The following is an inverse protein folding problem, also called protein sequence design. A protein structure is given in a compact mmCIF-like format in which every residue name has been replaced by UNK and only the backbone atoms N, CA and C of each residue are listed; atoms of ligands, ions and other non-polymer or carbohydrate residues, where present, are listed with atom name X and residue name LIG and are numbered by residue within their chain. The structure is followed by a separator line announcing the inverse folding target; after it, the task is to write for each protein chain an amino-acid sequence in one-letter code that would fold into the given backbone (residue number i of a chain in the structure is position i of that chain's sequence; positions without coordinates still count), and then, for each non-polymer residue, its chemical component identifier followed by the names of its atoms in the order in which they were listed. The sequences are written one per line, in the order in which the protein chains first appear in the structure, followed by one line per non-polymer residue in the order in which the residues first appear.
data_IF_609088778365
#
_entry.id   IF_609088778365
#
_cell.length_a   1.000
_cell.length_b   1.000
_cell.length_c   1.000
_cell.angle_alpha   90.00
_cell.angle_beta   90.00
_cell.angle_gamma   90.00
#
_symmetry.space_group_name_H-M   'P 1'
#
loop_
_entity.id
_entity.type
_entity.pdbx_description
1 polymer ?
#
# COMPACT_ATOMS: atom_id res chain seq x y z
N UNK A 1 0.96 -18.63 -28.66
CA UNK A 1 0.85 -18.33 -27.59
C UNK A 1 2.03 -18.19 -26.53
N UNK A 2 2.45 -17.16 -26.12
CA UNK A 2 3.49 -17.42 -25.67
C UNK A 2 3.42 -15.88 -24.98
N UNK A 3 2.46 -15.38 -24.57
CA UNK A 3 2.48 -14.01 -23.78
C UNK A 3 2.93 -14.38 -22.39
N UNK A 4 4.17 -14.36 -22.51
CA UNK A 4 5.17 -16.19 -21.69
C UNK A 4 5.49 -15.25 -19.91
N UNK A 5 5.70 -16.05 -19.47
CA UNK A 5 5.29 -15.77 -17.60
C UNK A 5 6.30 -14.80 -17.18
N UNK A 6 7.45 -14.19 -18.11
CA UNK A 6 7.47 -12.95 -18.44
C UNK A 6 6.64 -11.73 -18.24
N UNK A 7 5.67 -11.89 -19.24
CA UNK A 7 4.27 -10.52 -19.06
C UNK A 7 3.68 -11.05 -17.68
N UNK A 8 3.48 -12.02 -17.23
CA UNK A 8 2.53 -12.14 -16.43
C UNK A 8 3.82 -11.30 -14.46
N UNK A 9 4.31 -11.36 -14.49
CA UNK A 9 5.32 -11.41 -13.85
C UNK A 9 5.49 -9.84 -13.65
N UNK A 10 5.81 -9.09 -15.41
CA UNK A 10 6.01 -7.66 -15.35
C UNK A 10 4.49 -6.75 -14.74
N UNK A 11 3.55 -7.87 -15.04
CA UNK A 11 2.29 -6.91 -14.43
C UNK A 11 2.09 -7.26 -13.35
N UNK A 12 2.25 -8.55 -11.98
CA UNK A 12 2.53 -8.58 -11.27
C UNK A 12 3.25 -7.57 -10.52
N UNK A 13 4.70 -7.28 -10.72
CA UNK A 13 5.63 -6.29 -10.44
C UNK A 13 4.83 -4.87 -10.64
N UNK A 14 4.69 -4.50 -11.45
CA UNK A 14 4.10 -3.09 -11.79
C UNK A 14 2.51 -2.98 -10.40
N UNK A 15 2.06 -4.03 -10.33
CA UNK A 15 1.06 -3.61 -9.31
C UNK A 15 1.41 -3.68 -7.89
N UNK A 16 1.82 -4.50 -7.63
CA UNK A 16 2.96 -4.19 -6.22
C UNK A 16 3.33 -3.06 -6.31
N UNK A 17 4.77 -2.83 -7.49
CA UNK A 17 4.98 -1.44 -7.31
C UNK A 17 3.71 -0.04 -7.54
N UNK A 18 2.61 -0.17 -8.07
CA UNK A 18 1.68 0.97 -7.77
C UNK A 18 1.46 1.16 -6.37
N UNK A 19 0.82 0.10 -6.06
CA UNK A 19 0.41 0.04 -4.34
C UNK A 19 1.94 0.80 -3.80
N UNK A 20 3.08 0.54 -3.94
CA UNK A 20 4.09 1.08 -2.71
C UNK A 20 4.49 2.51 -3.28
N UNK A 21 4.67 2.85 -4.27
CA UNK A 21 4.99 4.32 -5.25
C UNK A 21 4.79 6.16 -4.24
N UNK A 22 4.24 5.35 -2.60
CA UNK A 22 4.02 5.90 -2.08
C UNK A 22 4.98 6.29 -0.79
N UNK A 23 5.85 6.95 -0.56
CA UNK A 23 6.37 6.52 1.08
C UNK A 23 5.46 6.22 2.27
N UNK A 24 4.26 7.20 2.18
CA UNK A 24 2.75 7.24 3.35
C UNK A 24 2.68 6.04 3.31
N UNK A 25 2.55 5.10 1.86
CA UNK A 25 2.03 3.78 1.91
C UNK A 25 2.78 2.77 2.98
N UNK A 26 4.53 2.75 2.39
CA UNK A 26 5.11 2.04 2.91
C UNK A 26 4.92 2.01 4.79
N UNK A 27 5.16 3.16 5.14
CA UNK A 27 5.22 3.86 6.73
C UNK A 27 3.63 3.08 7.02
N UNK A 28 3.01 2.95 6.37
CA UNK A 28 1.59 2.41 7.12
C UNK A 28 1.86 1.43 7.08
N UNK A 29 2.31 0.42 5.76
CA UNK A 29 2.83 -0.66 6.45
C UNK A 29 3.93 -1.69 7.59
N UNK A 30 4.66 -0.70 7.51
CA UNK A 30 5.70 -0.74 8.67
C UNK A 30 4.57 -0.39 10.04
N UNK A 31 3.41 0.53 10.50
CA UNK A 31 3.07 0.55 11.56
C UNK A 31 2.19 -0.98 11.48
N UNK A 32 1.43 -1.26 10.48
CA UNK A 32 0.31 -2.45 10.84
C UNK A 32 1.20 -4.02 10.78
N UNK A 33 2.37 -3.89 10.76
CA UNK A 33 3.08 -5.16 10.82
C UNK A 33 3.48 -5.24 12.33
N UNK A 34 3.49 -3.49 13.11
CA UNK A 34 3.64 -4.04 14.72
C UNK A 34 2.42 -4.77 15.17
N UNK A 35 1.40 -4.10 14.47
CA UNK A 35 -0.01 -4.57 15.05
C UNK A 35 -1.12 -4.05 14.11
N UNK A 36 -2.23 -4.67 14.72
CA UNK A 36 -3.07 -4.06 13.88
C UNK A 36 -3.86 -2.62 14.57
N UNK A 37 -3.81 -1.53 13.82
CA UNK A 37 -4.53 -0.51 14.43
C UNK A 37 -5.75 0.06 13.80
N UNK A 38 -6.56 1.44 14.05
CA UNK A 38 -7.42 1.99 13.56
C UNK A 38 -6.88 2.78 12.82
N UNK A 39 -7.63 3.78 11.51
CA UNK A 39 -7.63 4.85 10.80
C UNK A 39 -6.84 5.89 11.80
N UNK A 40 -7.59 6.43 12.86
CA UNK A 40 -7.22 7.23 13.94
C UNK A 40 -6.20 7.32 14.26
N UNK A 41 -5.62 6.09 14.70
CA UNK A 41 -4.16 5.66 15.29
C UNK A 41 -2.90 6.11 14.38
N UNK A 42 -3.58 5.34 13.08
CA UNK A 42 -2.64 5.35 11.99
C UNK A 42 -2.51 6.79 11.42
N UNK A 43 -3.50 8.01 11.54
CA UNK A 43 -3.17 9.00 11.03
C UNK A 43 -2.77 10.13 12.25
N UNK A 44 -2.69 9.68 13.16
CA UNK A 44 -1.93 10.22 14.96
C UNK A 44 -0.86 10.33 14.92
N UNK A 45 -0.70 9.07 14.62
CA UNK A 45 1.12 7.98 15.17
C UNK A 45 1.80 8.69 13.44
N UNK A 46 1.46 8.97 12.19
CA UNK A 46 2.20 8.99 11.40
C UNK A 46 2.19 10.46 11.23
N UNK A 47 1.31 11.46 11.59
CA UNK A 47 0.92 12.94 11.04
C UNK A 47 0.82 12.91 9.93
N UNK A 48 -0.42 11.82 9.47
CA UNK A 48 -0.74 11.92 8.11
C UNK A 48 -2.56 12.14 8.44
N UNK A 49 -3.05 13.02 7.63
CA UNK A 49 -4.69 13.69 7.78
C UNK A 49 -5.17 12.08 7.25
N UNK A 50 -6.37 12.12 7.96
CA UNK A 50 -6.79 10.51 8.12
C UNK A 50 -7.56 10.61 6.92
N UNK A 51 -8.28 11.45 5.97
CA UNK A 51 -8.16 11.23 4.64
C UNK A 51 -7.39 10.52 3.73
N UNK A 52 -6.05 11.40 3.47
CA UNK A 52 -5.22 10.71 3.53
C UNK A 52 -4.92 9.32 3.74
N UNK A 53 -4.47 8.44 4.86
CA UNK A 53 -4.34 7.43 5.14
C UNK A 53 -5.36 6.99 4.46
N UNK A 54 -7.30 7.06 4.81
CA UNK A 54 -7.84 6.16 4.73
C UNK A 54 -7.94 5.91 2.83
N UNK A 55 -7.72 6.81 1.80
CA UNK A 55 -7.31 6.72 0.84
C UNK A 55 -6.06 5.41 0.44
N UNK A 56 -5.28 6.17 0.82
CA UNK A 56 -4.05 5.47 0.71
C UNK A 56 -3.93 3.39 1.30
N UNK A 57 -4.79 3.34 2.37
CA UNK A 57 -5.32 1.95 3.18
C UNK A 57 -6.27 1.32 1.93
N UNK A 58 -7.01 1.99 1.61
CA UNK A 58 -8.21 1.61 0.28
C UNK A 58 -7.04 1.41 -1.11
N UNK A 59 -6.44 2.22 -1.52
CA UNK A 59 -5.19 1.65 -2.35
C UNK A 59 -4.31 0.46 -2.23
N UNK A 60 -3.73 0.18 -0.72
CA UNK A 60 -3.45 -0.91 -0.59
C UNK A 60 -3.98 -2.41 -0.67
N UNK A 61 -5.21 -2.06 -0.53
CA UNK A 61 -6.02 -3.37 -0.30
C UNK A 61 -6.27 -3.64 -1.68
N UNK A 62 -6.81 -2.15 -2.69
CA UNK A 62 -6.99 -2.98 -3.90
C UNK A 62 -5.59 -3.24 -4.70
N UNK A 63 -4.53 -3.36 -4.42
CA UNK A 63 -3.70 -3.43 -5.60
C UNK A 63 -2.86 -4.75 -5.13
#
# INVERSE_FOLDING_TARGET
MAKSLRDEINKLHAQVCSGLADPNRILILYKLAEAPHNVSDLASSLEIPQPTVSRHLKVLRER
#
